data_IF_824341853027
#
_entry.id   IF_824341853027
#
_cell.length_a   1.000
_cell.length_b   1.000
_cell.length_c   1.000
_cell.angle_alpha   90.00
_cell.angle_beta   90.00
_cell.angle_gamma   90.00
#
_symmetry.space_group_name_H-M   'P 1'
#
loop_
_entity.id
_entity.type
_entity.pdbx_description
1 polymer ?
#
# COMPACT_ATOMS: atom_id res chain seq x y z
N UNK A 1 -16.59 -40.49 13.20
CA UNK A 1 -17.78 -40.00 12.14
C UNK A 1 -17.41 -38.40 12.64
N UNK A 2 -17.44 -37.45 11.62
CA UNK A 2 -17.18 -35.91 12.52
C UNK A 2 -19.09 -35.80 12.34
N UNK A 3 -19.49 -35.02 13.02
CA UNK A 3 -20.86 -34.87 13.03
C UNK A 3 -20.89 -33.59 11.86
N UNK A 4 -22.27 -33.17 11.22
CA UNK A 4 -22.29 -32.30 10.10
C UNK A 4 -23.85 -32.13 9.95
N UNK A 5 -24.04 -31.06 9.58
CA UNK A 5 -25.65 -30.47 9.42
C UNK A 5 -26.05 -30.32 7.73
N UNK A 6 -26.89 -30.38 7.59
CA UNK A 6 -27.77 -29.89 6.09
C UNK A 6 -29.34 -29.20 6.46
N UNK A 7 -29.07 -28.06 6.22
CA UNK A 7 -30.45 -27.19 6.35
C UNK A 7 -31.27 -27.58 5.20
N UNK A 8 -32.94 -27.63 5.22
CA UNK A 8 -33.58 -28.52 4.81
C UNK A 8 -33.65 -27.36 3.09
N UNK A 9 -33.47 -28.01 2.30
CA UNK A 9 -33.22 -27.38 0.54
C UNK A 9 -31.97 -27.01 0.60
N UNK A 10 -31.09 -27.36 0.77
CA UNK A 10 -29.59 -27.41 0.66
C UNK A 10 -28.94 -28.89 0.49
N UNK A 11 -28.10 -29.06 -0.68
CA UNK A 11 -27.55 -30.35 -1.15
C UNK A 11 -26.02 -30.93 -0.52
N UNK A 12 -25.73 -29.81 0.48
CA UNK A 12 -24.26 -29.36 0.77
C UNK A 12 -24.35 -29.99 2.38
N UNK A 13 -23.95 -30.73 3.06
CA UNK A 13 -23.40 -31.12 4.55
C UNK A 13 -22.29 -29.25 5.12
N UNK A 14 -22.59 -29.26 6.11
CA UNK A 14 -21.88 -28.18 6.68
C UNK A 14 -21.22 -28.80 7.56
N UNK A 15 -19.99 -28.72 7.86
CA UNK A 15 -19.10 -29.55 9.35
C UNK A 15 -19.52 -28.55 10.29
N UNK A 16 -20.12 -29.13 11.64
CA UNK A 16 -20.16 -28.11 12.96
C UNK A 16 -19.02 -27.14 12.77
N UNK A 17 -17.57 -27.77 12.82
CA UNK A 17 -16.72 -26.89 13.02
C UNK A 17 -16.29 -25.79 12.19
N UNK A 18 -17.23 -25.51 10.78
CA UNK A 18 -17.06 -24.63 9.77
C UNK A 18 -18.23 -23.70 9.98
N UNK A 19 -19.23 -23.83 11.30
CA UNK A 19 -20.08 -23.25 11.85
C UNK A 19 -19.70 -21.93 12.75
N UNK A 20 -18.33 -21.70 12.79
CA UNK A 20 -17.84 -20.71 13.95
C UNK A 20 -18.05 -21.20 15.56
N UNK A 21 -17.66 -20.61 16.41
CA UNK A 21 -17.52 -21.02 17.33
C UNK A 21 -18.84 -20.61 18.17
N UNK A 22 -19.18 -21.42 19.08
CA UNK A 22 -20.42 -21.66 19.96
C UNK A 22 -21.29 -23.02 19.02
N UNK A 23 -20.77 -23.26 18.27
CA UNK A 23 -21.43 -24.48 17.18
C UNK A 23 -20.39 -25.73 17.35
N UNK A 24 -19.79 -26.07 18.31
CA UNK A 24 -19.17 -27.46 18.77
C UNK A 24 -19.83 -28.17 18.93
N UNK A 25 -19.76 -29.77 18.66
CA UNK A 25 -20.16 -30.25 19.70
C UNK A 25 -20.76 -30.76 20.51
N UNK A 26 -19.33 -30.09 20.95
CA UNK A 26 -19.31 -29.93 22.98
C UNK A 26 -20.18 -28.96 23.05
N UNK A 27 -20.24 -27.38 22.50
CA UNK A 27 -21.29 -26.56 22.76
C UNK A 27 -22.64 -26.11 23.09
N UNK A 28 -22.92 -27.77 21.91
CA UNK A 28 -24.18 -28.16 21.25
C UNK A 28 -24.40 -29.39 22.92
N UNK A 29 -24.03 -30.25 23.56
CA UNK A 29 -24.20 -31.01 24.36
C UNK A 29 -24.49 -29.89 25.71
N UNK A 30 -23.69 -28.69 25.88
CA UNK A 30 -23.67 -27.92 26.90
C UNK A 30 -24.99 -27.62 26.85
N UNK A 31 -25.60 -26.65 25.98
CA UNK A 31 -26.70 -25.98 25.57
C UNK A 31 -27.65 -27.15 25.70
N UNK A 32 -28.14 -28.95 25.69
CA UNK A 32 -28.71 -29.50 25.53
C UNK A 32 -28.67 -30.25 27.34
N UNK A 33 -27.45 -30.20 27.61
CA UNK A 33 -27.49 -30.19 29.22
C UNK A 33 -28.25 -28.77 29.98
N UNK A 34 -28.19 -27.60 29.62
CA UNK A 34 -29.00 -26.99 30.22
C UNK A 34 -28.10 -25.61 30.83
N UNK A 35 -27.02 -26.17 30.47
CA UNK A 35 -25.43 -25.23 30.95
C UNK A 35 -25.30 -24.12 29.79
N UNK A 36 -26.75 -23.45 29.37
CA UNK A 36 -26.28 -22.16 28.28
C UNK A 36 -24.90 -21.25 28.88
N UNK A 37 -24.27 -21.46 28.18
CA UNK A 37 -23.26 -20.31 28.72
C UNK A 37 -23.56 -19.53 27.55
N UNK A 38 -24.03 -18.09 28.16
CA UNK A 38 -24.37 -17.40 27.61
C UNK A 38 -23.20 -16.65 26.18
N UNK A 39 -23.88 -17.20 25.17
CA UNK A 39 -23.09 -16.89 23.91
C UNK A 39 -22.49 -15.66 23.89
N UNK A 40 -21.24 -15.80 23.28
CA UNK A 40 -20.99 -14.24 23.18
C UNK A 40 -21.38 -13.73 22.17
N UNK A 41 -22.19 -12.85 22.31
CA UNK A 41 -22.89 -12.08 22.09
C UNK A 41 -22.17 -11.49 20.96
N UNK A 42 -22.41 -11.13 19.64
CA UNK A 42 -21.64 -11.60 18.37
C UNK A 42 -20.20 -10.80 18.48
N UNK A 43 -19.43 -10.74 18.06
CA UNK A 43 -18.32 -10.43 18.08
C UNK A 43 -18.45 -8.90 17.98
N UNK A 44 -18.18 -8.04 19.16
CA UNK A 44 -18.43 -6.55 18.82
C UNK A 44 -17.75 -6.31 17.65
N UNK A 45 -18.65 -6.04 16.79
CA UNK A 45 -17.63 -5.97 15.19
C UNK A 45 -16.72 -4.84 15.69
N UNK A 46 -15.73 -5.15 15.48
CA UNK A 46 -14.51 -4.35 15.42
C UNK A 46 -14.56 -3.99 14.41
N UNK A 47 -15.18 -2.44 14.27
CA UNK A 47 -15.36 -1.27 13.48
C UNK A 47 -13.72 -1.43 12.34
N UNK A 48 -13.73 -2.76 11.72
CA UNK A 48 -13.17 -3.32 10.89
C UNK A 48 -13.26 -1.83 9.60
N UNK A 49 -12.13 -1.14 9.70
CA UNK A 49 -12.04 0.03 8.84
C UNK A 49 -13.17 -0.26 7.57
N UNK A 50 -13.93 0.76 8.01
CA UNK A 50 -15.34 0.42 7.01
C UNK A 50 -14.99 1.27 5.98
N UNK A 51 -14.01 1.14 4.72
CA UNK A 51 -14.04 0.84 3.26
C UNK A 51 -15.30 1.24 2.78
N UNK A 52 -15.63 2.76 2.62
CA UNK A 52 -16.79 2.87 1.50
C UNK A 52 -16.37 2.75 0.06
N UNK A 53 -17.05 2.39 -0.53
CA UNK A 53 -16.73 2.44 -1.73
C UNK A 53 -17.78 3.84 -2.73
N UNK A 54 -17.50 4.14 -4.16
CA UNK A 54 -18.79 4.92 -4.74
C UNK A 54 -19.73 4.07 -5.11
N UNK A 55 -20.68 5.33 -5.25
CA UNK A 55 -21.68 5.16 -5.66
C UNK A 55 -22.07 3.89 -7.01
N UNK A 56 -23.25 3.00 -7.04
CA UNK A 56 -23.06 2.52 -8.10
C UNK A 56 -24.01 3.20 -8.90
N UNK A 57 -23.96 3.61 -10.10
CA UNK A 57 -24.94 4.29 -11.04
C UNK A 57 -26.08 3.03 -11.59
N UNK A 58 -27.11 2.73 -11.31
CA UNK A 58 -27.95 1.87 -11.35
C UNK A 58 -28.73 1.87 -12.92
N UNK A 59 -28.76 3.36 -13.36
CA UNK A 59 -29.22 3.89 -15.00
C UNK A 59 -28.51 3.45 -16.11
N UNK A 60 -27.14 3.79 -15.78
CA UNK A 60 -26.38 3.29 -16.34
C UNK A 60 -26.02 1.42 -16.04
N UNK A 61 -26.05 1.09 -15.07
CA UNK A 61 -25.82 -0.75 -15.31
C UNK A 61 -27.41 -1.35 -15.46
N UNK A 62 -28.64 -0.35 -15.39
CA UNK A 62 -29.73 -1.33 -16.32
C UNK A 62 -29.26 -1.01 -17.38
N UNK A 63 -29.18 -0.01 -18.37
CA UNK A 63 -28.37 -0.22 -19.93
C UNK A 63 -27.68 -1.19 -20.47
N UNK A 64 -26.85 -2.12 -19.34
CA UNK A 64 -25.89 -2.95 -19.61
C UNK A 64 -27.06 -4.53 -19.72
N UNK A 65 -28.35 -3.93 -19.59
CA UNK A 65 -28.83 -5.16 -19.41
C UNK A 65 -29.38 -6.42 -18.04
N UNK A 66 -28.54 -5.37 -16.67
CA UNK A 66 -28.60 -6.06 -15.55
C UNK A 66 -29.86 -6.31 -14.71
N UNK A 67 -30.93 -7.54 -14.52
CA UNK A 67 -32.01 -7.78 -14.31
C UNK A 67 -32.17 -6.80 -12.94
N UNK A 68 -33.83 -6.57 -12.60
CA UNK A 68 -34.25 -6.46 -11.47
C UNK A 68 -33.21 -6.63 -10.00
N UNK A 69 -33.33 -7.88 -9.83
CA UNK A 69 -32.19 -8.46 -8.65
C UNK A 69 -30.96 -7.51 -8.48
N UNK A 70 -30.09 -7.30 -9.66
CA UNK A 70 -29.40 -6.48 -9.39
C UNK A 70 -29.70 -4.82 -8.94
N UNK A 71 -30.60 -4.72 -9.57
CA UNK A 71 -31.23 -3.15 -9.60
C UNK A 71 -31.58 -2.83 -7.55
N UNK A 72 -32.34 -3.92 -7.56
CA UNK A 72 -32.32 -3.76 -6.12
C UNK A 72 -31.62 -3.93 -5.19
N UNK A 73 -30.14 -5.01 -5.59
CA UNK A 73 -28.74 -5.24 -4.42
C UNK A 73 -28.09 -3.47 -4.97
N UNK A 74 -28.05 -3.13 -5.90
CA UNK A 74 -27.51 -1.96 -5.76
C UNK A 74 -27.83 -0.55 -5.08
N UNK A 75 -29.29 -0.65 -5.28
CA UNK A 75 -29.97 0.45 -4.44
C UNK A 75 -29.57 0.67 -2.73
N UNK A 76 -29.95 -0.73 -2.53
CA UNK A 76 -29.28 -0.85 -1.61
C UNK A 76 -27.65 -1.11 -0.89
N UNK A 77 -27.18 -1.68 -1.75
CA UNK A 77 -25.74 -1.07 -1.34
C UNK A 77 -25.36 0.74 -1.19
N UNK A 78 -25.80 1.66 -2.49
CA UNK A 78 -25.83 2.70 -2.32
C UNK A 78 -26.04 3.50 -0.93
N UNK A 79 -27.41 3.09 -0.93
CA UNK A 79 -28.10 3.49 0.38
C UNK A 79 -26.92 3.29 1.57
N UNK A 80 -26.49 2.17 2.02
CA UNK A 80 -25.18 1.55 2.91
C UNK A 80 -24.30 2.45 2.35
N UNK A 81 -23.56 2.86 1.56
CA UNK A 81 -22.35 3.63 1.25
C UNK A 81 -23.01 4.79 1.83
N UNK A 82 -23.89 5.93 1.35
CA UNK A 82 -24.69 7.01 1.91
C UNK A 82 -24.75 7.09 3.31
N UNK A 83 -24.98 6.41 4.15
CA UNK A 83 -25.17 5.84 5.75
C UNK A 83 -23.95 5.93 5.94
N UNK A 84 -22.95 5.08 5.60
CA UNK A 84 -21.26 5.20 5.48
C UNK A 84 -20.85 6.24 6.22
N UNK A 85 -21.02 7.04 4.69
CA UNK A 85 -20.50 8.39 4.17
C UNK A 85 -20.81 9.65 5.75
N UNK A 86 -21.82 9.49 5.82
CA UNK A 86 -22.77 10.28 6.66
C UNK A 86 -22.20 9.76 8.37
N UNK A 87 -21.89 8.92 8.92
CA UNK A 87 -21.41 8.59 9.78
C UNK A 87 -20.18 8.99 9.86
N UNK A 88 -19.15 9.06 9.01
CA UNK A 88 -17.68 9.35 8.45
C UNK A 88 -17.37 10.89 8.66
N UNK A 89 -18.84 11.35 8.17
CA UNK A 89 -18.76 12.90 8.19
C UNK A 89 -18.78 13.65 9.47
N UNK A 90 -19.80 12.48 10.47
CA UNK A 90 -20.67 12.86 11.86
C UNK A 90 -19.35 12.96 12.49
N UNK A 91 -18.37 11.68 12.48
CA UNK A 91 -17.38 11.38 13.38
C UNK A 91 -15.97 11.93 12.97
N UNK A 92 -16.09 12.61 11.91
CA UNK A 92 -14.97 13.72 11.86
C UNK A 92 -15.47 15.42 11.84
N UNK A 93 -17.10 15.73 12.65
CA UNK A 93 -17.08 16.84 12.51
C UNK A 93 -17.15 17.42 11.72
N UNK A 94 -17.48 17.39 10.17
CA UNK A 94 -17.54 18.02 8.59
C UNK A 94 -19.12 18.39 8.32
N UNK A 95 -19.11 20.00 8.23
CA UNK A 95 -20.60 20.11 8.40
C UNK A 95 -20.92 20.53 7.21
N UNK A 96 -19.85 20.64 6.18
CA UNK A 96 -19.83 21.20 4.87
C UNK A 96 -19.53 21.18 3.61
N UNK A 97 -19.65 20.94 2.49
CA UNK A 97 -19.02 20.13 1.35
C UNK A 97 -17.67 21.11 1.12
N UNK A 98 -17.71 22.77 1.39
CA UNK A 98 -16.04 23.13 1.16
C UNK A 98 -15.17 22.52 2.30
N UNK A 99 -15.98 22.45 3.32
CA UNK A 99 -14.70 21.61 4.42
C UNK A 99 -14.16 20.25 4.26
N UNK A 100 -15.20 19.51 3.89
CA UNK A 100 -14.72 18.11 3.31
C UNK A 100 -13.71 18.47 1.67
N UNK A 101 -14.64 19.19 0.73
CA UNK A 101 -13.06 19.47 -0.25
C UNK A 101 -12.01 19.76 0.37
N UNK A 102 -11.58 20.66 1.12
CA UNK A 102 -10.51 21.44 1.63
C UNK A 102 -9.68 20.45 2.86
N UNK A 103 -10.50 19.53 3.47
CA UNK A 103 -9.47 18.18 4.23
C UNK A 103 -9.21 17.19 2.97
N UNK A 104 -9.96 16.95 2.39
CA UNK A 104 -9.74 15.96 1.61
C UNK A 104 -8.42 16.01 0.49
N UNK A 105 -8.53 17.48 0.20
CA UNK A 105 -6.69 18.64 -0.51
C UNK A 105 -5.55 18.00 0.38
N UNK A 106 -6.19 18.56 1.75
CA UNK A 106 -5.29 18.40 3.01
C UNK A 106 -4.32 16.86 2.95
N UNK A 107 -5.27 16.09 2.70
CA UNK A 107 -5.03 14.64 2.63
C UNK A 107 -4.52 14.03 1.47
N UNK A 108 -4.64 14.60 0.35
CA UNK A 108 -3.70 14.18 -0.60
C UNK A 108 -2.37 14.94 -0.69
N UNK A 109 -2.13 16.19 -0.07
CA UNK A 109 -1.15 16.83 0.18
C UNK A 109 -0.06 15.74 1.19
N UNK A 110 -0.76 15.59 2.02
CA UNK A 110 0.01 14.99 3.17
C UNK A 110 0.14 13.32 2.52
N UNK A 111 -0.05 12.92 1.79
CA UNK A 111 -0.18 11.39 0.79
C UNK A 111 1.31 11.86 0.13
N UNK A 112 1.10 12.67 -0.86
CA UNK A 112 1.99 12.64 -1.34
C UNK A 112 3.45 13.17 -1.10
N UNK A 113 3.44 14.04 -0.08
CA UNK A 113 4.47 14.39 0.75
C UNK A 113 5.20 13.26 1.82
N UNK A 114 4.75 12.39 1.93
CA UNK A 114 4.99 11.26 2.12
C UNK A 114 5.35 9.90 1.04
N UNK A 115 4.67 10.45 0.17
CA UNK A 115 5.41 9.41 -1.05
C UNK A 115 6.40 9.91 -1.51
N UNK A 116 6.73 11.20 -1.84
CA UNK A 116 7.83 12.13 -2.30
C UNK A 116 9.29 11.81 -1.10
N UNK A 117 8.91 11.43 -0.56
CA UNK A 117 9.99 12.16 0.72
C UNK A 117 10.71 10.43 0.62
N UNK A 118 9.37 9.56 1.11
CA UNK A 118 9.83 8.19 0.60
C UNK A 118 10.96 7.44 -0.78
N UNK A 119 10.56 8.16 -1.68
CA UNK A 119 10.86 7.90 -3.47
C UNK A 119 12.13 8.72 -3.44
N UNK A 120 12.44 10.03 -2.41
CA UNK A 120 13.46 10.09 -2.65
C UNK A 120 14.99 9.72 -1.31
N UNK A 121 14.45 8.89 -0.70
CA UNK A 121 15.47 8.27 0.58
C UNK A 121 15.66 7.05 -0.82
N UNK A 122 15.08 6.59 -1.17
CA UNK A 122 15.04 4.98 -2.02
C UNK A 122 15.95 5.01 -3.00
N UNK A 123 15.72 6.78 -4.06
CA UNK A 123 16.32 6.97 -5.43
C UNK A 123 17.90 6.98 -4.68
N UNK A 124 18.15 8.22 -3.11
CA UNK A 124 19.63 8.26 -2.85
C UNK A 124 20.05 6.98 -2.27
N UNK A 125 19.50 5.92 -1.40
CA UNK A 125 20.08 4.29 -1.58
C UNK A 125 20.24 3.67 -2.80
N UNK A 126 19.90 4.08 -3.84
CA UNK A 126 20.15 3.34 -5.29
C UNK A 126 21.83 4.41 -5.89
N UNK A 127 21.81 5.39 -5.73
CA UNK A 127 22.99 6.27 -6.16
C UNK A 127 23.86 5.56 -4.85
N UNK A 128 23.69 5.76 -3.66
CA UNK A 128 24.92 5.15 -3.12
C UNK A 128 25.29 3.54 -3.49
N UNK A 129 24.39 2.89 -3.67
CA UNK A 129 24.85 1.35 -3.85
C UNK A 129 25.30 1.35 -5.56
N UNK A 130 25.02 1.93 -6.19
CA UNK A 130 26.07 2.33 -7.79
C UNK A 130 27.41 2.67 -7.22
N UNK A 131 27.45 3.97 -6.35
CA UNK A 131 28.82 4.41 -6.13
C UNK A 131 29.46 3.72 -5.58
N UNK A 132 29.08 2.92 -3.92
CA UNK A 132 29.84 2.19 -3.96
C UNK A 132 30.53 0.74 -4.60
N UNK A 133 29.65 0.18 -5.96
CA UNK A 133 30.02 -0.10 -6.97
C UNK A 133 30.90 0.11 -7.58
N UNK A 134 31.29 1.08 -7.82
CA UNK A 134 32.07 2.00 -8.78
C UNK A 134 33.75 2.31 -7.83
N UNK A 135 33.22 2.57 -6.53
CA UNK A 135 34.30 3.11 -5.44
C UNK A 135 34.79 1.64 -5.40
N UNK A 136 34.60 0.42 -4.87
CA UNK A 136 34.83 -1.21 -4.88
C UNK A 136 35.78 -1.62 -6.31
N UNK A 137 35.20 -1.48 -7.53
CA UNK A 137 36.02 -1.73 -8.35
C UNK A 137 36.76 -0.93 -8.79
N UNK A 138 36.89 0.56 -8.62
CA UNK A 138 38.39 0.86 -8.71
C UNK A 138 39.19 0.69 -7.84
N UNK A 139 39.06 0.45 -6.32
CA UNK A 139 40.15 -0.01 -5.80
C UNK A 139 40.59 -1.49 -5.92
N UNK A 140 39.50 -2.39 -6.74
CA UNK A 140 40.12 -3.79 -7.07
C UNK A 140 40.95 -3.38 -8.61
N UNK A 141 40.97 -2.41 -9.22
CA UNK A 141 41.24 -2.49 -10.05
C UNK A 141 42.67 -1.53 -10.40
N UNK A 142 42.60 -1.13 -9.76
CA UNK A 142 43.78 -0.06 -9.41
C UNK A 142 45.39 -0.36 -9.76
N UNK A 143 45.67 -1.47 -9.77
CA UNK A 143 46.94 -2.30 -9.58
C UNK A 143 47.37 -2.40 -10.95
N UNK A 144 45.74 -2.84 -11.60
CA UNK A 144 46.16 -3.69 -13.05
C UNK A 144 46.13 -2.09 -14.10
N UNK A 145 45.19 -1.02 -13.56
CA UNK A 145 45.13 0.26 -14.43
C UNK A 145 46.50 0.94 -14.33
N UNK A 146 47.66 0.47 -13.19
CA UNK A 146 48.61 1.95 -12.90
C UNK A 146 49.35 0.94 -13.74
N UNK A 147 49.53 -0.52 -13.80
CA UNK A 147 50.63 -1.32 -14.60
C UNK A 147 50.33 -1.15 -16.10
N UNK A 148 49.07 -1.00 -16.75
CA UNK A 148 48.67 -0.65 -17.90
C UNK A 148 49.54 0.74 -18.16
N UNK A 149 49.02 2.09 -17.44
CA UNK A 149 49.66 3.18 -17.59
C UNK A 149 51.69 3.05 -17.91
N UNK A 150 51.73 2.23 -16.94
CA UNK A 150 53.04 1.67 -17.10
C UNK A 150 53.65 1.35 -18.36
N UNK A 151 53.22 0.75 -18.74
CA UNK A 151 53.01 -0.15 -20.14
C UNK A 151 53.16 0.54 -21.07
N UNK A 152 52.94 2.22 -21.11
CA UNK A 152 52.70 3.20 -22.43
C UNK A 152 51.04 2.80 -22.62
N UNK A 153 50.35 2.23 -22.28
CA UNK A 153 48.89 1.67 -22.99
C UNK A 153 48.82 0.66 -23.92
N UNK A 154 49.49 -0.35 -24.01
CA UNK A 154 50.12 -1.43 -24.85
C UNK A 154 48.73 -1.93 -25.44
N UNK A 155 48.35 -2.41 -26.35
CA UNK A 155 47.24 -3.13 -27.07
C UNK A 155 47.33 -4.49 -26.32
N UNK A 156 48.43 -5.05 -26.53
CA UNK A 156 48.95 -6.52 -25.91
C UNK A 156 48.21 -6.65 -24.24
N UNK A 157 48.59 -5.92 -23.90
CA UNK A 157 48.05 -5.17 -21.80
C UNK A 157 46.52 -5.34 -22.16
N UNK A 158 45.99 -4.58 -22.75
CA UNK A 158 44.59 -4.32 -22.85
C UNK A 158 43.85 -5.16 -23.07
N UNK A 159 44.36 -6.59 -24.11
CA UNK A 159 43.71 -7.83 -24.60
C UNK A 159 43.54 -8.33 -23.22
N UNK A 160 45.00 -8.63 -22.71
CA UNK A 160 44.97 -9.54 -21.53
C UNK A 160 43.93 -9.29 -20.05
N UNK A 161 43.51 -7.65 -19.61
CA UNK A 161 43.14 -7.29 -19.06
C UNK A 161 42.24 -6.73 -19.12
N UNK A 162 40.99 -6.74 -20.51
CA UNK A 162 40.46 -5.67 -21.63
C UNK A 162 39.03 -5.71 -20.02
N UNK A 163 38.51 -6.18 -18.65
CA UNK A 163 37.45 -6.26 -17.73
C UNK A 163 38.06 -5.00 -16.66
N UNK A 164 39.00 -5.73 -16.34
CA UNK A 164 39.43 -4.76 -15.14
C UNK A 164 40.16 -3.16 -15.62
N UNK A 165 40.73 -3.28 -17.00
CA UNK A 165 40.50 -1.78 -17.30
C UNK A 165 39.57 -0.75 -17.54
N UNK A 166 38.67 -1.75 -18.09
CA UNK A 166 37.15 -0.85 -18.42
C UNK A 166 36.14 -0.76 -17.01
N UNK A 167 36.57 -1.79 -16.29
CA UNK A 167 35.78 -1.67 -15.06
C UNK A 167 35.78 0.17 -14.09
N UNK A 168 37.71 -0.06 -14.50
CA UNK A 168 38.55 1.24 -13.70
C UNK A 168 37.91 2.53 -14.61
N UNK A 169 38.00 2.16 -16.03
CA UNK A 169 37.48 3.41 -16.45
C UNK A 169 35.84 4.18 -16.23
N UNK A 170 34.79 3.19 -16.11
CA UNK A 170 33.93 3.67 -15.87
C UNK A 170 33.42 3.71 -14.63
N UNK A 171 34.65 3.61 -13.60
CA UNK A 171 34.47 3.80 -12.64
C UNK A 171 35.02 5.43 -12.44
N UNK A 172 36.09 5.94 -12.87
CA UNK A 172 36.12 7.10 -13.21
C UNK A 172 35.29 7.73 -13.69
N UNK A 173 35.06 8.00 -15.06
CA UNK A 173 34.12 8.46 -15.51
C UNK A 173 32.55 9.00 -14.69
N UNK A 174 32.06 7.95 -13.68
CA UNK A 174 30.97 8.03 -13.05
C UNK A 174 31.93 8.82 -12.04
N UNK A 175 33.07 9.34 -11.58
CA UNK A 175 33.20 10.27 -9.97
C UNK A 175 33.53 11.38 -11.22
N UNK A 176 33.85 11.40 -12.27
CA UNK A 176 33.92 13.01 -13.16
C UNK A 176 32.59 13.59 -13.32
N UNK A 177 31.75 12.52 -13.19
CA UNK A 177 30.29 13.03 -13.71
C UNK A 177 29.77 13.62 -12.46
N UNK A 178 29.88 12.62 -11.12
CA UNK A 178 29.35 13.35 -10.17
C UNK A 178 30.40 14.56 -9.68
N UNK A 179 31.30 14.63 -10.14
CA UNK A 179 32.25 16.04 -9.76
C UNK A 179 32.96 15.96 -8.42
N UNK A 180 33.05 14.35 -8.08
CA UNK A 180 33.88 14.27 -6.78
C UNK A 180 35.46 14.53 -6.81
N UNK A 181 35.96 15.53 -6.16
CA UNK A 181 37.20 15.45 -5.71
C UNK A 181 37.77 14.72 -4.83
N UNK A 182 37.10 13.91 -3.85
CA UNK A 182 37.52 13.08 -3.04
C UNK A 182 36.50 12.23 -2.60
N UNK A 183 36.89 10.88 -2.67
CA UNK A 183 35.86 9.51 -2.85
C UNK A 183 36.07 9.86 -1.14
N UNK A 184 34.20 9.39 -0.99
CA UNK A 184 33.92 9.39 0.27
C UNK A 184 33.91 7.36 0.49
N UNK A 185 34.28 7.18 1.84
CA UNK A 185 34.30 5.73 2.18
C UNK A 185 33.54 5.13 1.91
N UNK A 186 33.77 3.70 1.88
CA UNK A 186 32.63 2.70 1.99
C UNK A 186 31.74 2.68 3.17
N UNK A 187 32.34 3.10 4.29
CA UNK A 187 32.03 3.09 5.83
C UNK A 187 31.10 4.13 5.76
N UNK A 188 31.15 5.40 5.07
CA UNK A 188 30.48 6.58 5.19
C UNK A 188 28.98 6.03 4.72
N UNK A 189 29.09 5.99 3.57
CA UNK A 189 28.03 5.53 2.67
C UNK A 189 27.36 4.54 3.20
N UNK A 190 27.93 3.22 4.11
CA UNK A 190 26.91 2.47 4.25
C UNK A 190 26.42 3.23 5.87
N UNK A 191 26.95 3.27 6.38
CA UNK A 191 26.18 4.65 7.44
C UNK A 191 24.95 5.23 7.09
N UNK A 192 25.34 6.31 5.87
CA UNK A 192 24.20 7.21 5.28
C UNK A 192 22.82 5.75 4.83
N UNK A 193 23.31 5.17 4.31
CA UNK A 193 22.79 3.64 3.57
C UNK A 193 21.59 3.21 4.62
N UNK A 194 21.74 2.86 6.14
CA UNK A 194 21.26 2.30 7.20
C UNK A 194 20.75 3.56 7.13
N UNK A 195 20.72 4.54 7.54
CA UNK A 195 19.74 5.85 7.69
C UNK A 195 18.83 6.49 6.93
N UNK A 196 19.26 6.32 5.79
CA UNK A 196 17.83 6.34 4.73
C UNK A 196 17.28 5.12 5.27
N UNK A 197 17.42 3.40 5.15
CA UNK A 197 16.26 2.65 5.49
C UNK A 197 15.76 2.83 6.03
N UNK A 198 16.29 3.19 8.02
CA UNK A 198 15.35 3.49 9.10
C UNK A 198 14.30 4.67 8.72
N UNK A 199 15.24 5.30 7.88
CA UNK A 199 13.80 6.74 7.78
C UNK A 199 12.96 6.14 6.99
N UNK A 200 12.97 5.46 5.76
CA UNK A 200 12.14 4.80 4.82
C UNK A 200 11.03 3.71 5.91
N UNK A 201 11.67 3.08 6.82
CA UNK A 201 10.90 2.26 7.56
C UNK A 201 10.21 2.83 8.06
N UNK A 202 10.24 4.04 9.11
CA UNK A 202 9.29 4.65 10.18
C UNK A 202 8.47 5.67 9.16
N UNK A 203 8.61 5.92 7.99
CA UNK A 203 7.45 6.90 7.41
C UNK A 203 6.63 5.68 6.97
N UNK A 204 6.38 4.12 6.47
CA UNK A 204 5.73 4.16 5.85
C UNK A 204 4.94 3.37 6.47
N UNK A 205 5.00 3.46 8.04
CA UNK A 205 3.11 3.06 8.56
C UNK A 205 2.54 4.39 8.53
N UNK A 206 3.11 5.91 8.53
CA UNK A 206 2.30 6.82 8.25
C UNK A 206 2.19 6.87 6.38
N UNK A 207 2.74 6.63 6.27
CA UNK A 207 2.48 6.81 4.37
C UNK A 207 1.12 5.82 4.25
N UNK A 208 1.00 4.62 4.97
CA UNK A 208 0.18 3.64 4.51
C UNK A 208 -1.26 4.12 5.16
N UNK A 209 -1.39 5.08 6.14
CA UNK A 209 -2.32 5.04 7.42
C UNK A 209 -3.00 6.63 6.40
N UNK A 210 -1.88 7.33 6.24
CA UNK A 210 -1.86 8.89 5.19
C UNK A 210 -2.89 8.80 3.62
N UNK A 211 -2.27 7.11 2.87
CA UNK A 211 -3.21 6.33 2.02
C UNK A 211 -4.43 6.15 1.83
N UNK A 212 -5.13 5.59 3.31
CA UNK A 212 -6.17 5.25 3.86
C UNK A 212 -7.30 6.21 3.94
N UNK A 213 -6.69 7.23 4.94
CA UNK A 213 -7.51 8.51 4.93
C UNK A 213 -7.72 9.71 3.79
N UNK A 214 -7.02 9.38 2.46
CA UNK A 214 -6.92 10.29 1.29
C UNK A 214 -7.76 9.96 1.22
N UNK A 215 -7.97 7.80 0.56
CA UNK A 215 -9.18 7.28 0.01
C UNK A 215 -10.61 7.49 0.71
N UNK A 216 -10.14 7.52 1.87
CA UNK A 216 -11.76 7.81 2.61
C UNK A 216 -12.37 9.23 1.92
N UNK A 217 -11.64 10.46 2.38
CA UNK A 217 -12.21 11.40 1.98
C UNK A 217 -12.43 11.76 0.58
N UNK A 218 -11.53 11.04 -0.22
CA UNK A 218 -11.76 11.67 -1.88
C UNK A 218 -13.24 10.75 -1.98
N UNK A 219 -13.44 10.06 -1.57
CA UNK A 219 -14.53 8.85 -1.61
C UNK A 219 -15.82 9.44 -0.96
N UNK A 220 -15.75 9.71 -0.34
CA UNK A 220 -16.99 10.84 0.86
C UNK A 220 -17.17 11.72 -0.01
N UNK A 221 -15.71 12.75 -0.46
CA UNK A 221 -16.09 13.84 -1.48
C UNK A 221 -16.82 13.36 -2.44
N UNK A 222 -16.55 12.49 -3.41
CA UNK A 222 -17.87 12.20 -4.91
C UNK A 222 -18.96 11.63 -4.28
N UNK A 223 -19.14 10.86 -2.95
CA UNK A 223 -20.64 10.35 -2.61
C UNK A 223 -21.24 12.05 -2.16
N UNK A 224 -20.82 12.68 -1.40
CA UNK A 224 -21.28 13.98 -1.13
C UNK A 224 -21.68 14.84 -2.61
N UNK A 225 -20.49 14.97 -3.33
CA UNK A 225 -21.20 15.59 -4.74
C UNK A 225 -22.27 15.24 -5.26
N UNK A 226 -22.22 13.54 -5.84
CA UNK A 226 -23.61 12.85 -5.98
C UNK A 226 -25.06 13.13 -5.77
N UNK A 227 -24.96 13.31 -4.25
CA UNK A 227 -25.74 13.59 -2.91
C UNK A 227 -26.82 15.23 -3.47
N UNK A 228 -25.58 16.19 -3.84
CA UNK A 228 -25.83 17.63 -3.92
C UNK A 228 -26.37 17.80 -5.15
N UNK A 229 -26.02 16.85 -6.54
CA UNK A 229 -26.26 17.41 -7.59
C UNK A 229 -27.98 16.39 -7.45
N UNK A 230 -28.17 15.88 -7.35
CA UNK A 230 -29.06 14.71 -6.99
C UNK A 230 -30.40 16.01 -6.66
N UNK A 231 -29.91 16.87 -5.57
CA UNK A 231 -30.48 17.56 -4.71
C UNK A 231 -31.27 18.69 -5.35
N UNK A 232 -30.16 18.83 -6.18
CA UNK A 232 -30.33 20.13 -7.44
C UNK A 232 -30.93 20.12 -8.56
N UNK A 233 -31.47 18.54 -9.24
CA UNK A 233 -32.43 18.42 -10.18
C UNK A 233 -33.50 18.04 -9.66
N UNK A 234 -33.82 17.66 -8.30
CA UNK A 234 -35.17 17.74 -8.10
C UNK A 234 -35.98 19.05 -7.29
N UNK A 235 -35.04 20.07 -7.11
CA UNK A 235 -35.59 21.31 -6.52
C UNK A 235 -35.98 22.55 -7.66
#
# INVERSE_FOLDING_TARGET
KRPSIRCRGQDRFARFSSLGEGYTVDDLKDAIAGERRERPTGKSQQVHDKKFSLLIDIQAKLNERKGAGYQRWATLFNLKQMAQVMCFLQENEIDSFDELAARADAAVIQFNGLGDSIKAAEQRMQEIAALKKHIINYSKTREVYVAYHKAGYSKKFLEGHREAITLHKAAKETFEQLGLQKLPRVKELNAEYAQLLEQKRAAYPAYRKARTEMQEYLVAQKVAAVLLEKEKEQA
#
